data_IF_807162846608
#
_entry.id   IF_807162846608
#
_cell.length_a   1.000
_cell.length_b   1.000
_cell.length_c   1.000
_cell.angle_alpha   90.00
_cell.angle_beta   90.00
_cell.angle_gamma   90.00
#
_symmetry.space_group_name_H-M   'P 1'
#
loop_
_entity.id
_entity.type
_entity.pdbx_description
1 polymer ?
#
# COMPACT_ATOMS: atom_id res chain seq x y z
N UNK A 1 -14.52 44.71 -20.60
CA UNK A 1 -16.74 44.48 -20.64
C UNK A 1 -16.90 43.12 -21.21
N UNK A 2 -17.23 42.19 -20.81
CA UNK A 2 -18.59 41.65 -20.45
C UNK A 2 -18.75 40.80 -21.19
N UNK A 3 -19.67 39.48 -21.00
CA UNK A 3 -19.80 39.05 -19.70
C UNK A 3 -20.27 37.77 -20.56
N UNK A 4 -19.65 36.51 -19.39
CA UNK A 4 -20.33 35.46 -19.58
C UNK A 4 -21.58 34.59 -19.24
N UNK A 5 -22.72 34.82 -20.03
CA UNK A 5 -23.81 34.50 -20.15
C UNK A 5 -24.42 33.26 -20.89
N UNK A 6 -23.80 32.15 -20.98
CA UNK A 6 -24.41 31.30 -21.77
C UNK A 6 -24.54 29.58 -21.21
N UNK A 7 -23.57 29.70 -19.99
CA UNK A 7 -23.86 28.28 -19.05
C UNK A 7 -25.31 28.27 -18.61
N UNK A 8 -26.40 28.66 -18.67
CA UNK A 8 -28.05 27.86 -17.83
C UNK A 8 -28.51 27.23 -18.56
N UNK A 9 -28.23 25.97 -18.01
CA UNK A 9 -29.91 25.62 -17.66
C UNK A 9 -30.15 24.84 -18.94
N UNK A 10 -29.94 23.30 -19.72
CA UNK A 10 -30.80 22.30 -20.27
C UNK A 10 -30.16 21.16 -19.29
N UNK A 11 -30.17 20.63 -18.22
CA UNK A 11 -30.91 19.52 -17.34
C UNK A 11 -31.96 19.35 -17.95
N UNK A 12 -32.06 18.36 -19.42
CA UNK A 12 -32.79 18.11 -20.29
C UNK A 12 -33.08 16.60 -20.36
N UNK A 13 -33.61 15.85 -19.59
CA UNK A 13 -33.55 14.46 -19.51
C UNK A 13 -33.37 13.78 -20.23
N UNK A 14 -32.45 12.75 -20.27
CA UNK A 14 -31.95 11.54 -21.37
C UNK A 14 -33.09 10.94 -21.10
N UNK A 15 -33.94 10.72 -22.54
CA UNK A 15 -34.71 9.66 -23.05
C UNK A 15 -34.23 7.84 -22.87
N UNK A 16 -35.04 7.35 -22.52
CA UNK A 16 -33.86 5.84 -22.10
C UNK A 16 -34.47 5.29 -23.26
N UNK A 17 -33.97 5.23 -24.70
CA UNK A 17 -34.54 4.44 -25.69
C UNK A 17 -33.25 4.63 -26.73
N UNK A 18 -32.11 4.21 -26.71
CA UNK A 18 -30.82 3.96 -27.52
C UNK A 18 -30.38 2.29 -27.52
N UNK A 19 -30.94 1.84 -27.95
CA UNK A 19 -30.54 0.44 -28.36
C UNK A 19 -29.83 0.45 -29.28
N UNK A 20 -28.33 -0.63 -28.99
CA UNK A 20 -26.81 -0.40 -29.81
C UNK A 20 -26.14 0.93 -29.90
N UNK A 21 -25.19 0.34 -29.43
CA UNK A 21 -24.13 -0.71 -29.83
C UNK A 21 -23.32 -0.69 -29.06
N UNK A 22 -23.27 -2.19 -28.67
CA UNK A 22 -21.74 -2.73 -27.90
C UNK A 22 -20.33 -2.10 -28.42
N UNK A 23 -20.19 -0.94 -28.28
CA UNK A 23 -18.52 -1.10 -28.16
C UNK A 23 -17.92 -1.87 -27.33
N UNK A 24 -17.89 -3.02 -27.60
CA UNK A 24 -16.85 -3.51 -27.38
C UNK A 24 -15.95 -3.60 -27.29
N UNK A 25 -15.38 -2.24 -26.46
CA UNK A 25 -13.78 -2.30 -26.64
C UNK A 25 -12.65 -3.08 -26.98
N UNK A 26 -12.66 -3.46 -28.23
CA UNK A 26 -11.76 -4.16 -28.27
C UNK A 26 -10.72 -3.98 -27.47
N UNK A 27 -10.37 -4.48 -26.64
CA UNK A 27 -9.03 -4.23 -25.03
C UNK A 27 -8.20 -4.79 -26.35
N UNK A 28 -6.89 -4.07 -27.21
CA UNK A 28 -6.16 -4.70 -27.50
C UNK A 28 -5.24 -5.18 -26.72
N UNK A 29 -4.65 -6.66 -26.87
CA UNK A 29 -4.70 -7.59 -25.85
C UNK A 29 -2.47 -7.42 -25.81
N UNK A 30 -1.89 -6.03 -26.28
CA UNK A 30 -1.00 -5.29 -26.07
C UNK A 30 -1.35 -4.03 -25.05
N UNK A 31 -2.61 -3.67 -24.86
CA UNK A 31 -2.37 -2.20 -24.10
C UNK A 31 -2.19 -2.67 -22.70
N UNK A 32 -0.90 -2.28 -22.21
CA UNK A 32 -0.30 -2.51 -20.80
C UNK A 32 -0.52 -1.05 -20.47
N UNK A 33 -1.40 -0.22 -20.37
CA UNK A 33 -1.39 0.55 -20.12
C UNK A 33 -2.46 0.39 -18.51
N UNK A 34 -3.08 -0.57 -18.51
CA UNK A 34 -4.13 -0.84 -16.65
C UNK A 34 -2.56 -1.40 -16.15
N UNK A 35 -1.67 -1.88 -16.57
CA UNK A 35 -0.65 -2.66 -16.10
C UNK A 35 0.14 -1.55 -15.25
N UNK A 36 0.77 -0.35 -16.08
CA UNK A 36 1.34 0.61 -16.09
C UNK A 36 0.62 1.53 -15.22
N UNK A 37 -0.43 1.50 -14.80
CA UNK A 37 -1.61 2.68 -14.08
C UNK A 37 -1.35 1.65 -12.71
N UNK A 38 -1.09 0.77 -12.58
CA UNK A 38 -1.36 -0.49 -11.36
C UNK A 38 0.50 -0.42 -10.72
N UNK A 39 1.54 -0.39 -11.76
CA UNK A 39 2.93 -0.25 -11.37
C UNK A 39 2.98 0.92 -10.82
N UNK A 40 2.47 2.26 -11.47
CA UNK A 40 2.66 3.57 -11.19
C UNK A 40 2.23 3.79 -9.66
N UNK A 41 1.05 3.59 -9.18
CA UNK A 41 0.47 3.52 -8.31
C UNK A 41 1.03 2.62 -6.87
N UNK A 42 1.08 1.48 -7.20
CA UNK A 42 2.67 1.23 -6.39
C UNK A 42 3.73 1.29 -5.98
N UNK A 43 4.30 1.72 -7.37
CA UNK A 43 5.74 2.18 -6.99
C UNK A 43 5.58 3.46 -6.22
N UNK A 44 4.63 4.48 -6.36
CA UNK A 44 4.28 5.85 -5.78
C UNK A 44 3.68 5.67 -4.07
N UNK A 45 3.30 4.46 -3.60
CA UNK A 45 2.82 3.71 -2.13
C UNK A 45 4.39 2.96 -1.52
N UNK A 46 5.02 2.97 -2.23
CA UNK A 46 6.01 1.54 -1.66
C UNK A 46 7.31 3.37 -1.80
N UNK A 47 7.40 3.77 -2.59
CA UNK A 47 8.26 5.58 -2.07
C UNK A 47 7.55 6.02 -1.23
N UNK A 48 6.23 6.22 -0.74
CA UNK A 48 5.49 6.78 1.02
C UNK A 48 6.16 6.04 1.49
N UNK A 49 5.82 4.58 1.61
CA UNK A 49 6.20 3.86 2.69
C UNK A 49 8.12 4.17 3.30
N UNK A 50 8.51 3.86 2.14
CA UNK A 50 9.57 3.91 2.72
C UNK A 50 10.78 5.14 3.20
N UNK A 51 10.00 6.18 2.33
CA UNK A 51 9.98 7.78 3.24
C UNK A 51 9.60 7.46 4.68
N UNK A 52 8.49 7.23 5.10
CA UNK A 52 7.65 7.53 6.27
C UNK A 52 8.81 6.19 7.26
N UNK A 53 9.48 5.14 6.87
CA UNK A 53 9.97 4.19 7.57
C UNK A 53 11.62 4.31 7.57
N UNK A 54 12.01 5.32 6.58
CA UNK A 54 13.51 6.24 6.51
C UNK A 54 13.73 6.33 8.00
N UNK A 55 13.28 7.24 8.91
CA UNK A 55 13.23 7.70 10.02
C UNK A 55 13.58 6.87 10.96
N UNK A 56 13.49 5.18 10.75
CA UNK A 56 13.35 4.40 11.83
C UNK A 56 14.57 3.14 11.52
N UNK A 57 15.28 2.97 12.82
CA UNK A 57 15.93 1.57 12.38
C UNK A 57 15.59 0.41 13.00
N UNK A 58 15.63 -0.44 12.72
CA UNK A 58 15.29 -1.90 13.17
C UNK A 58 16.39 -2.41 13.65
N UNK A 59 16.69 -2.85 14.87
CA UNK A 59 17.53 -3.79 15.52
C UNK A 59 17.36 -4.73 16.49
N UNK A 60 18.33 -5.34 16.88
CA UNK A 60 18.22 -6.40 17.84
C UNK A 60 18.69 -6.36 19.17
N UNK A 61 18.18 -6.06 20.27
CA UNK A 61 18.82 -5.68 21.40
C UNK A 61 18.33 -6.65 22.51
N UNK A 62 18.63 -7.69 23.35
CA UNK A 62 18.56 -8.08 24.46
C UNK A 62 17.31 -9.69 24.21
N UNK A 63 17.54 -9.72 22.81
CA UNK A 63 16.40 -11.09 22.54
C UNK A 63 15.33 -10.14 22.02
N UNK A 64 15.16 -9.26 21.52
CA UNK A 64 13.94 -8.05 21.09
C UNK A 64 14.70 -7.65 20.02
N UNK A 65 13.71 -7.72 19.08
CA UNK A 65 13.17 -6.55 17.79
C UNK A 65 12.47 -5.13 18.34
N UNK A 66 13.36 -4.28 18.10
CA UNK A 66 13.04 -3.11 18.63
C UNK A 66 13.38 -2.06 16.75
N UNK A 67 12.21 -1.11 16.97
CA UNK A 67 12.00 -0.04 16.26
C UNK A 67 12.42 0.74 16.76
N UNK A 68 13.70 1.65 16.61
CA UNK A 68 13.91 2.67 17.39
C UNK A 68 13.87 4.24 16.12
N UNK A 69 13.06 5.09 16.20
CA UNK A 69 12.39 6.15 15.54
C UNK A 69 13.20 7.45 15.65
N UNK A 70 13.50 8.02 14.63
CA UNK A 70 14.66 9.50 15.04
C UNK A 70 14.91 10.76 15.56
N UNK A 71 13.20 10.52 16.68
CA UNK A 71 13.06 11.55 17.97
C UNK A 71 13.96 10.54 18.71
N UNK A 72 14.12 9.37 18.66
CA UNK A 72 14.41 8.10 20.19
C UNK A 72 13.27 7.40 20.96
N UNK A 73 12.45 7.78 20.24
CA UNK A 73 11.63 6.99 21.22
C UNK A 73 11.98 5.50 20.05
N UNK A 74 11.22 4.16 21.03
CA UNK A 74 11.35 2.83 21.06
C UNK A 74 9.92 2.15 20.73
N UNK A 75 10.30 1.20 19.43
CA UNK A 75 8.52 0.17 19.89
C UNK A 75 8.97 -1.51 20.12
N UNK A 76 8.45 -1.71 20.42
CA UNK A 76 9.53 -3.17 20.59
C UNK A 76 8.10 -4.01 20.06
N UNK A 77 8.56 -4.56 18.69
CA UNK A 77 7.80 -5.13 17.50
C UNK A 77 8.10 -6.69 17.88
N UNK A 78 8.75 -7.52 18.66
CA UNK A 78 8.86 -8.84 18.57
C UNK A 78 9.49 -8.80 19.73
N UNK A 79 9.66 -9.89 21.09
CA UNK A 79 10.47 -10.28 21.54
C UNK A 79 10.65 -11.99 20.95
N UNK A 80 12.00 -12.12 20.92
CA UNK A 80 12.67 -13.92 20.27
C UNK A 80 12.00 -14.04 21.31
N UNK A 81 11.83 -15.44 20.94
CA UNK A 81 11.37 -16.44 22.49
C UNK A 81 13.40 -17.36 22.72
N UNK A 82 13.40 -16.51 24.08
CA UNK A 82 14.21 -16.93 24.65
C UNK A 82 15.12 -18.68 24.07
N UNK A 83 16.07 -18.73 24.25
CA UNK A 83 16.76 -19.58 23.41
C UNK A 83 16.61 -20.92 24.69
N UNK A 84 16.07 -22.06 24.63
CA UNK A 84 15.67 -22.99 25.97
C UNK A 84 16.89 -23.19 26.50
N UNK A 85 17.35 -22.74 27.68
CA UNK A 85 19.01 -23.12 28.20
C UNK A 85 18.70 -23.89 28.03
N UNK A 86 19.64 -24.98 28.07
CA UNK A 86 19.92 -26.36 28.49
C UNK A 86 20.70 -26.78 29.10
N UNK A 87 20.80 -26.70 30.21
CA UNK A 87 21.91 -27.29 31.00
C UNK A 87 22.29 -29.03 30.65
N UNK A 88 23.89 -28.82 31.10
CA UNK A 88 24.59 -29.91 30.49
C UNK A 88 24.20 -31.33 31.77
N UNK A 89 23.36 -32.33 31.08
CA UNK A 89 22.93 -33.77 31.80
C UNK A 89 21.24 -33.15 32.06
N UNK A 90 20.52 -32.15 31.58
CA UNK A 90 19.14 -32.36 31.74
C UNK A 90 18.69 -32.95 30.42
N UNK A 91 17.73 -33.57 30.22
CA UNK A 91 17.08 -34.12 29.28
C UNK A 91 15.66 -32.69 28.83
N UNK A 92 15.47 -32.54 27.41
CA UNK A 92 14.54 -31.53 27.58
C UNK A 92 13.40 -32.46 26.32
N UNK A 93 11.94 -32.04 26.35
CA UNK A 93 11.00 -32.20 25.82
C UNK A 93 10.89 -31.39 24.28
N UNK A 94 11.42 -31.64 23.35
CA UNK A 94 10.64 -30.79 21.98
C UNK A 94 9.32 -31.38 21.65
N UNK A 95 8.58 -30.46 21.27
CA UNK A 95 6.59 -31.08 21.43
C UNK A 95 7.17 -31.49 19.92
#
# INVERSE_FOLDING_TARGET
MENNRKYKLRKAALKPGVKNRRFKVLEDDRDLSFIGAIAASATNEAYHKAVAISESIIEVEDGKVIRKQKDGSFEVIQTLAPRKSVQKGKTITIP
#
